data_IF_014140558268
#
_entry.id   IF_014140558268
#
_cell.length_a   1.000
_cell.length_b   1.000
_cell.length_c   1.000
_cell.angle_alpha   90.00
_cell.angle_beta   90.00
_cell.angle_gamma   90.00
#
_symmetry.space_group_name_H-M   'P 1'
#
loop_
_entity.id
_entity.type
_entity.pdbx_description
1 polymer ?
#
# COMPACT_ATOMS: atom_id res chain seq x y z
N UNK A 1 59.49 9.75 54.67
CA UNK A 1 59.67 11.25 54.26
C UNK A 1 59.94 11.10 52.42
N UNK A 2 59.46 11.56 51.69
CA UNK A 2 59.93 11.93 50.30
C UNK A 2 59.60 10.32 49.21
N UNK A 3 58.75 10.70 48.44
CA UNK A 3 58.42 10.88 46.89
C UNK A 3 59.24 10.42 46.23
N UNK A 4 58.22 9.90 45.06
CA UNK A 4 58.86 9.66 43.45
C UNK A 4 58.31 8.30 42.90
N UNK A 5 57.06 8.00 41.91
CA UNK A 5 56.63 9.22 41.38
C UNK A 5 55.95 7.57 39.95
N UNK A 6 54.94 7.61 39.83
CA UNK A 6 54.05 7.20 39.15
C UNK A 6 53.72 7.63 37.45
N UNK A 7 54.04 7.23 36.54
CA UNK A 7 53.55 7.44 35.19
C UNK A 7 52.78 7.16 34.58
N UNK A 8 51.93 8.09 34.62
CA UNK A 8 50.74 7.94 33.87
C UNK A 8 50.63 7.12 32.28
N UNK A 9 49.30 6.69 32.10
CA UNK A 9 49.04 6.57 30.87
C UNK A 9 47.17 7.38 30.64
N UNK A 10 47.03 8.45 30.02
CA UNK A 10 45.82 8.50 29.19
C UNK A 10 45.05 7.62 28.61
N UNK A 11 43.60 7.51 29.09
CA UNK A 11 42.97 7.18 27.61
C UNK A 11 41.21 7.67 27.98
N UNK A 12 40.51 8.16 26.82
CA UNK A 12 39.57 8.39 26.90
C UNK A 12 38.11 9.06 27.96
N UNK A 13 38.41 10.16 27.94
CA UNK A 13 36.75 11.30 27.98
C UNK A 13 36.07 10.90 26.46
N UNK A 14 35.02 9.88 26.98
CA UNK A 14 33.84 9.72 25.99
C UNK A 14 33.04 11.09 26.56
N UNK A 15 32.80 11.72 26.01
CA UNK A 15 31.49 12.65 25.76
C UNK A 15 30.98 12.20 24.85
N UNK A 16 29.65 11.39 25.21
CA UNK A 16 28.54 11.50 23.68
C UNK A 16 27.30 12.05 24.74
N UNK A 17 27.09 13.39 24.43
CA UNK A 17 26.06 13.98 24.45
C UNK A 17 24.90 12.99 24.40
N UNK A 18 23.97 13.21 25.27
CA UNK A 18 22.20 13.01 25.53
C UNK A 18 21.81 13.55 24.15
N UNK A 19 21.67 13.16 22.81
CA UNK A 19 20.56 13.84 22.05
C UNK A 19 19.37 12.68 22.10
N UNK A 20 18.75 13.61 23.17
CA UNK A 20 17.33 12.98 23.36
C UNK A 20 16.63 13.41 21.42
N UNK A 21 16.49 12.26 20.88
CA UNK A 21 15.71 12.21 19.68
C UNK A 21 14.33 12.07 20.21
N UNK A 22 13.64 13.70 20.25
CA UNK A 22 12.25 13.92 20.35
C UNK A 22 12.23 12.61 18.63
N UNK A 23 11.04 12.43 19.40
CA UNK A 23 10.57 11.15 18.19
C UNK A 23 10.19 11.95 17.13
N UNK A 24 10.97 11.91 15.56
CA UNK A 24 10.62 12.50 14.68
C UNK A 24 9.36 12.28 14.24
N UNK A 25 8.18 13.09 14.44
CA UNK A 25 6.34 12.92 14.06
C UNK A 25 6.81 12.59 12.72
N UNK A 26 5.49 11.52 11.97
CA UNK A 26 5.25 11.62 10.45
C UNK A 26 4.96 12.86 9.65
N UNK A 27 5.77 12.54 8.61
CA UNK A 27 5.92 13.85 7.88
C UNK A 27 4.88 13.92 7.17
N UNK A 28 3.45 14.37 6.87
CA UNK A 28 2.30 14.27 6.44
C UNK A 28 3.28 14.47 4.60
N UNK A 29 3.38 13.61 3.83
CA UNK A 29 3.48 13.85 2.56
C UNK A 29 2.02 13.83 2.04
N UNK A 30 1.44 15.37 2.23
CA UNK A 30 0.19 15.63 1.40
C UNK A 30 0.76 15.15 -0.53
N UNK A 31 -0.35 14.39 -0.81
CA UNK A 31 -0.47 13.86 -2.38
C UNK A 31 -1.80 14.48 -2.42
N UNK A 32 -1.63 15.35 -3.88
CA UNK A 32 -2.96 15.94 -3.67
C UNK A 32 -3.16 14.85 -5.42
N UNK A 33 -4.13 14.24 -5.21
CA UNK A 33 -4.92 14.09 -6.23
C UNK A 33 -6.25 14.17 -6.23
N UNK A 34 -6.70 15.04 -7.39
CA UNK A 34 -8.04 15.30 -8.39
C UNK A 34 -8.14 15.19 -9.55
N UNK A 35 -9.85 14.43 -9.49
CA UNK A 35 -10.19 14.21 -11.16
C UNK A 35 -11.40 14.89 -10.90
N UNK A 36 -12.02 15.61 -12.12
CA UNK A 36 -13.22 16.31 -12.47
C UNK A 36 -13.48 15.65 -13.48
N UNK A 37 -14.81 15.00 -13.50
CA UNK A 37 -15.60 14.40 -14.40
C UNK A 37 -16.54 14.64 -14.92
N UNK A 38 -17.27 16.24 -14.83
CA UNK A 38 -18.14 16.77 -15.57
C UNK A 38 -18.91 18.33 -14.70
N UNK A 39 -18.06 19.09 -14.39
CA UNK A 39 -18.35 20.67 -13.71
C UNK A 39 -17.80 21.27 -14.84
N UNK A 40 -18.65 21.04 -15.85
CA UNK A 40 -18.54 22.32 -17.12
C UNK A 40 -18.75 23.88 -16.40
N UNK A 41 -18.14 24.43 -17.23
CA UNK A 41 -18.55 26.29 -16.72
C UNK A 41 -20.18 26.67 -17.69
N UNK A 42 -20.81 26.95 -17.16
CA UNK A 42 -22.14 27.81 -17.64
C UNK A 42 -21.90 29.14 -18.34
N UNK A 43 -22.66 28.53 -19.81
CA UNK A 43 -22.14 29.46 -20.65
C UNK A 43 -21.30 29.18 -21.98
N UNK A 44 -20.37 28.54 -21.73
CA UNK A 44 -19.42 27.50 -22.74
C UNK A 44 -20.13 27.30 -23.72
N UNK A 45 -19.29 27.79 -25.08
CA UNK A 45 -19.78 27.21 -26.20
C UNK A 45 -20.15 25.67 -26.06
N UNK A 46 -21.09 25.05 -26.30
CA UNK A 46 -21.37 23.59 -26.52
C UNK A 46 -21.14 23.79 -28.07
N UNK A 47 -20.00 22.75 -27.84
CA UNK A 47 -19.18 21.78 -29.75
C UNK A 47 -20.50 20.50 -29.53
N UNK A 48 -20.07 19.35 -30.78
CA UNK A 48 -20.53 18.56 -30.78
C UNK A 48 -19.18 18.04 -30.87
N UNK A 49 -18.16 18.57 -31.14
CA UNK A 49 -17.06 17.98 -31.93
C UNK A 49 -16.10 17.52 -30.59
N UNK A 50 -15.79 16.15 -30.59
CA UNK A 50 -15.15 15.52 -29.32
C UNK A 50 -13.73 16.31 -29.11
N UNK A 51 -13.37 16.51 -30.22
CA UNK A 51 -12.08 16.98 -29.76
C UNK A 51 -11.92 18.32 -29.07
N UNK A 52 -12.92 18.31 -29.42
CA UNK A 52 -13.17 20.19 -29.22
C UNK A 52 -13.90 20.18 -27.72
N UNK A 53 -14.28 19.13 -27.18
CA UNK A 53 -14.62 19.06 -25.81
C UNK A 53 -13.83 18.41 -24.77
N UNK A 54 -14.13 18.13 -23.36
CA UNK A 54 -13.28 17.76 -22.38
C UNK A 54 -14.10 16.65 -22.05
N UNK A 55 -13.65 15.60 -21.65
CA UNK A 55 -14.85 14.40 -20.92
C UNK A 55 -14.03 14.16 -19.55
N UNK A 56 -12.99 13.96 -19.06
CA UNK A 56 -12.13 14.57 -18.13
C UNK A 56 -10.85 14.92 -18.02
N UNK A 57 -10.49 15.70 -16.69
CA UNK A 57 -9.40 16.33 -15.86
C UNK A 57 -9.00 15.89 -14.57
N UNK A 58 -7.84 15.61 -14.72
CA UNK A 58 -7.07 15.02 -13.65
C UNK A 58 -5.80 16.21 -12.87
N UNK A 59 -5.55 16.26 -11.86
CA UNK A 59 -4.01 16.84 -11.63
C UNK A 59 -4.19 15.84 -10.17
N UNK A 60 -2.87 15.71 -10.30
CA UNK A 60 -1.42 14.49 -9.33
C UNK A 60 -0.81 15.73 -8.57
N UNK A 61 -0.49 15.40 -7.59
CA UNK A 61 0.37 16.42 -6.97
C UNK A 61 1.18 15.75 -6.09
N UNK A 62 2.72 15.52 -6.24
CA UNK A 62 4.02 15.20 -5.10
C UNK A 62 4.27 16.68 -4.78
N UNK A 63 4.17 17.13 -3.41
CA UNK A 63 4.03 18.62 -2.70
C UNK A 63 5.67 18.01 -2.35
N UNK A 64 6.02 17.02 -2.20
CA UNK A 64 7.87 16.95 -1.92
C UNK A 64 8.32 17.18 -2.99
N UNK A 65 8.36 16.97 -3.99
CA UNK A 65 9.66 17.17 -5.24
C UNK A 65 8.92 18.83 -5.96
N UNK A 66 7.57 18.96 -5.70
CA UNK A 66 6.67 20.24 -6.34
C UNK A 66 6.52 19.82 -7.62
N UNK A 67 6.28 18.69 -7.56
CA UNK A 67 6.07 18.21 -9.16
C UNK A 67 4.18 17.95 -9.23
N UNK A 68 3.47 18.35 -10.25
CA UNK A 68 2.31 18.17 -10.91
C UNK A 68 1.86 17.37 -11.80
N UNK A 69 1.92 15.81 -12.21
CA UNK A 69 1.04 15.39 -13.53
C UNK A 69 -0.46 16.47 -13.48
N UNK A 70 -0.50 16.56 -14.61
CA UNK A 70 -1.71 16.89 -15.17
C UNK A 70 -1.89 16.60 -16.58
N UNK A 71 -3.32 15.89 -16.40
CA UNK A 71 -3.96 15.33 -17.25
C UNK A 71 -5.45 15.66 -17.70
N UNK A 72 -5.50 15.51 -19.60
CA UNK A 72 -6.69 15.82 -19.58
C UNK A 72 -7.04 15.00 -20.98
N UNK A 73 -8.49 14.49 -21.16
CA UNK A 73 -8.81 13.51 -21.70
C UNK A 73 -10.28 14.25 -22.25
N UNK A 74 -10.17 14.46 -23.27
CA UNK A 74 -10.67 14.57 -25.11
C UNK A 74 -12.09 13.73 -24.80
N UNK A 75 -12.92 14.16 -25.93
CA UNK A 75 -14.34 13.39 -26.06
C UNK A 75 -14.10 12.15 -27.45
N UNK A 76 -13.14 12.94 -28.15
CA UNK A 76 -12.47 12.41 -29.09
C UNK A 76 -10.86 12.37 -29.74
N UNK A 77 -10.47 11.51 -30.37
CA UNK A 77 -8.77 11.85 -31.07
C UNK A 77 -9.01 13.31 -31.45
N UNK A 78 -7.63 14.00 -31.35
CA UNK A 78 -7.50 15.08 -31.88
C UNK A 78 -7.52 14.97 -33.70
N UNK A 79 -8.06 15.49 -34.54
CA UNK A 79 -7.92 15.35 -35.66
C UNK A 79 -6.16 15.83 -36.73
N UNK A 80 -6.05 14.75 -37.58
CA UNK A 80 -4.95 15.03 -38.23
C UNK A 80 -4.31 16.37 -38.46
N UNK A 81 -2.98 16.81 -38.13
CA UNK A 81 -2.67 18.31 -38.80
C UNK A 81 -3.95 19.33 -38.09
N UNK A 82 -4.60 19.12 -36.91
CA UNK A 82 -5.36 20.23 -35.99
C UNK A 82 -4.25 20.47 -34.40
N UNK A 83 -4.69 21.60 -34.29
CA UNK A 83 -3.63 21.72 -32.78
C UNK A 83 -4.80 22.21 -32.01
N UNK A 84 -4.78 21.55 -30.92
CA UNK A 84 -5.35 22.11 -29.48
C UNK A 84 -4.52 22.39 -28.52
N UNK A 85 -4.62 23.18 -27.55
CA UNK A 85 -4.30 23.53 -26.27
C UNK A 85 -4.96 23.51 -25.42
N UNK A 86 -4.51 22.95 -24.11
CA UNK A 86 -4.90 22.69 -22.35
C UNK A 86 -4.17 23.29 -21.98
N UNK A 87 -5.16 24.40 -21.03
CA UNK A 87 -4.58 24.83 -19.81
C UNK A 87 -5.23 24.70 -18.71
N UNK A 88 -4.54 24.44 -18.07
CA UNK A 88 -5.10 24.30 -16.37
C UNK A 88 -4.31 25.31 -15.34
N UNK A 89 -5.39 25.71 -14.88
CA UNK A 89 -5.08 26.94 -14.01
C UNK A 89 -5.03 26.53 -12.22
N UNK A 90 -4.38 26.19 -11.51
CA UNK A 90 -4.04 25.88 -10.21
C UNK A 90 -4.32 27.20 -9.86
N UNK A 91 -5.70 27.36 -8.72
CA UNK A 91 -5.71 28.16 -8.38
C UNK A 91 -6.65 28.22 -7.03
N UNK A 92 -6.75 29.69 -6.27
CA UNK A 92 -8.24 29.69 -4.99
C UNK A 92 -10.00 29.92 -5.79
N UNK A 93 -10.46 29.51 -4.65
CA UNK A 93 -11.88 29.73 -5.23
C UNK A 93 -12.03 31.43 -4.76
N UNK A 94 -12.38 32.44 -5.49
CA UNK A 94 -13.34 33.96 -4.90
C UNK A 94 -14.17 33.73 -3.77
N UNK A 95 -14.11 34.99 -3.29
CA UNK A 95 -14.89 34.68 -1.38
C UNK A 95 -16.55 34.63 -2.04
N UNK A 96 -16.60 34.73 -3.26
CA UNK A 96 -18.38 34.66 -3.52
C UNK A 96 -17.88 32.97 -4.10
N UNK A 97 -17.02 32.18 -4.65
CA UNK A 97 -17.30 30.41 -4.85
C UNK A 97 -17.35 30.71 -6.43
N UNK A 98 -17.21 31.73 -7.15
CA UNK A 98 -18.00 31.28 -8.62
C UNK A 98 -16.61 31.86 -9.65
N UNK A 99 -15.27 32.09 -9.12
CA UNK A 99 -14.57 32.41 -9.45
C UNK A 99 -13.38 31.83 -9.24
N UNK A 100 -12.05 30.57 -9.93
CA UNK A 100 -11.45 30.29 -9.64
C UNK A 100 -10.21 31.19 -10.16
N UNK A 101 -9.48 32.06 -9.17
CA UNK A 101 -8.69 32.79 -9.08
C UNK A 101 -6.90 31.93 -9.57
N UNK A 102 -6.76 32.16 -10.44
CA UNK A 102 -5.05 31.26 -11.15
C UNK A 102 -4.02 31.67 -10.02
N UNK A 103 -3.49 30.85 -9.90
CA UNK A 103 -2.06 30.90 -8.73
C UNK A 103 -0.83 30.44 -9.96
N UNK A 104 -1.29 29.47 -10.46
CA UNK A 104 -0.43 28.63 -11.26
C UNK A 104 -1.10 28.38 -12.58
N UNK A 105 -0.33 28.18 -13.60
CA UNK A 105 -1.28 28.33 -15.18
C UNK A 105 0.25 27.03 -15.87
N UNK A 106 -0.15 26.19 -16.24
CA UNK A 106 0.51 25.23 -17.01
C UNK A 106 -0.10 25.09 -18.79
N UNK A 107 0.48 25.28 -19.77
CA UNK A 107 -0.45 24.97 -21.05
C UNK A 107 0.76 23.69 -22.07
N UNK A 108 -0.11 22.88 -22.10
CA UNK A 108 0.22 21.89 -22.96
C UNK A 108 -0.48 22.18 -24.22
N UNK A 109 0.47 21.21 -25.40
CA UNK A 109 -0.18 21.21 -26.41
C UNK A 109 -0.14 20.07 -27.39
N UNK A 110 -1.51 19.89 -27.67
CA UNK A 110 -1.57 18.29 -28.17
C UNK A 110 -1.80 18.65 -29.60
N UNK A 111 -1.03 17.97 -31.00
CA UNK A 111 -0.75 18.38 -32.52
C UNK A 111 -1.63 16.70 -32.38
N UNK A 112 -2.73 16.53 -33.10
CA UNK A 112 -3.21 15.66 -33.84
C UNK A 112 -2.69 14.40 -34.58
N UNK A 113 -2.21 13.14 -34.04
CA UNK A 113 -1.56 11.99 -35.12
C UNK A 113 -2.58 11.08 -35.39
N UNK A 114 -3.64 11.34 -35.21
CA UNK A 114 -4.84 10.05 -35.25
C UNK A 114 -5.14 9.12 -34.17
N UNK A 115 -4.59 9.49 -33.40
CA UNK A 115 -4.83 8.49 -32.33
C UNK A 115 -5.29 9.51 -31.02
N UNK A 116 -6.70 8.37 -30.12
CA UNK A 116 -7.19 9.06 -29.09
C UNK A 116 -6.58 8.66 -28.06
N UNK A 117 -5.80 10.06 -27.40
CA UNK A 117 -4.71 9.77 -26.47
C UNK A 117 -4.77 11.19 -25.38
N UNK A 118 -5.05 10.87 -23.95
CA UNK A 118 -4.89 11.93 -23.17
C UNK A 118 -4.10 12.88 -23.52
N UNK A 119 -4.10 14.36 -23.26
CA UNK A 119 -3.03 15.33 -23.19
C UNK A 119 -2.38 15.52 -21.60
N UNK A 120 -1.30 15.05 -21.37
CA UNK A 120 -0.71 14.75 -20.32
C UNK A 120 0.49 15.45 -20.03
N UNK A 121 0.49 16.33 -19.05
CA UNK A 121 1.79 17.40 -18.73
C UNK A 121 2.45 17.34 -17.15
N UNK A 122 3.72 17.09 -17.07
CA UNK A 122 4.14 17.08 -15.83
C UNK A 122 5.26 18.30 -15.66
N UNK A 123 4.93 19.14 -14.57
CA UNK A 123 5.31 20.17 -13.76
C UNK A 123 6.24 20.41 -12.39
N UNK A 124 7.22 20.71 -12.49
CA UNK A 124 7.60 21.29 -11.39
C UNK A 124 8.10 22.18 -10.82
N UNK A 125 6.78 22.99 -9.43
CA UNK A 125 6.72 24.13 -9.02
C UNK A 125 7.60 24.08 -8.00
N UNK A 126 8.77 25.34 -7.93
CA UNK A 126 9.34 25.51 -6.83
C UNK A 126 9.02 26.01 -5.50
N UNK A 127 7.44 26.28 -5.35
CA UNK A 127 6.81 26.85 -4.45
C UNK A 127 5.52 26.55 -5.10
N UNK A 128 5.54 25.81 -5.39
CA UNK A 128 4.06 24.74 -5.07
C UNK A 128 3.08 24.87 -3.80
N UNK A 129 2.00 25.58 -3.30
CA UNK A 129 1.51 25.95 -2.38
C UNK A 129 0.13 25.47 -2.10
N UNK A 130 0.21 24.66 -0.93
CA UNK A 130 -0.87 23.58 -0.14
C UNK A 130 -2.18 23.61 -0.31
N UNK A 131 -2.59 24.98 -0.75
CA UNK A 131 -3.41 26.04 -0.61
C UNK A 131 -4.50 25.83 -2.32
N UNK A 132 -4.03 24.91 -3.15
CA UNK A 132 -5.16 25.31 -4.31
C UNK A 132 -6.45 24.58 -3.76
N UNK A 133 -7.43 25.36 -4.17
CA UNK A 133 -8.86 25.30 -3.59
C UNK A 133 -9.86 25.30 -5.33
N UNK A 134 -9.11 25.34 -6.09
CA UNK A 134 -9.55 24.73 -7.55
C UNK A 134 -9.24 24.57 -8.38
N UNK A 135 -9.35 23.74 -9.23
CA UNK A 135 -8.72 23.46 -10.52
C UNK A 135 -9.57 23.99 -11.52
N UNK A 136 -9.33 24.53 -13.14
CA UNK A 136 -10.04 25.24 -14.05
C UNK A 136 -9.10 24.78 -15.00
N UNK A 137 -9.68 24.04 -15.85
CA UNK A 137 -9.00 23.40 -17.33
C UNK A 137 -10.11 23.93 -18.42
N UNK A 138 -9.30 24.87 -19.61
CA UNK A 138 -9.67 25.17 -20.80
C UNK A 138 -9.10 24.48 -21.85
N UNK A 139 -9.82 24.38 -22.62
CA UNK A 139 -9.82 23.74 -24.14
C UNK A 139 -9.29 24.95 -25.05
N UNK A 140 -8.47 24.99 -25.93
CA UNK A 140 -8.54 26.18 -26.53
C UNK A 140 -8.06 25.67 -28.44
N UNK A 141 -8.66 26.10 -29.09
CA UNK A 141 -8.38 25.49 -30.54
C UNK A 141 -8.37 26.57 -31.88
N UNK A 142 -7.57 27.35 -32.90
CA UNK A 142 -7.81 28.05 -33.34
C UNK A 142 -7.86 29.53 -32.52
N UNK A 143 -7.19 29.60 -31.24
CA UNK A 143 -7.25 30.97 -30.34
C UNK A 143 -8.69 31.34 -29.51
N UNK A 144 -9.78 30.44 -29.60
CA UNK A 144 -10.66 30.38 -29.21
C UNK A 144 -10.64 29.04 -28.14
N UNK A 145 -11.38 29.51 -27.19
CA UNK A 145 -11.77 28.42 -25.83
C UNK A 145 -13.15 27.36 -26.91
N UNK A 146 -12.73 26.78 -26.33
CA UNK A 146 -14.09 25.60 -27.09
C UNK A 146 -14.79 24.51 -25.71
N UNK A 147 -13.83 24.49 -24.34
CA UNK A 147 -14.58 23.99 -23.48
C UNK A 147 -14.07 24.52 -22.10
N UNK A 148 -14.76 24.58 -21.41
CA UNK A 148 -14.07 24.57 -19.83
C UNK A 148 -14.62 24.11 -18.77
N UNK A 149 -13.50 22.97 -17.71
CA UNK A 149 -14.16 22.61 -16.74
C UNK A 149 -13.33 22.88 -15.18
N UNK A 150 -14.26 23.05 -14.43
CA UNK A 150 -13.46 23.95 -13.05
C UNK A 150 -14.84 23.08 -12.12
N UNK A 151 -13.71 22.93 -10.73
CA UNK A 151 -14.46 22.26 -9.44
C UNK A 151 -13.07 22.77 -8.63
N UNK A 152 -13.95 22.63 -7.11
CA UNK A 152 -13.11 22.16 -5.99
C UNK A 152 -11.90 21.35 -6.05
N UNK A 153 -10.87 21.62 -5.11
CA UNK A 153 -9.94 21.15 -4.96
C UNK A 153 -9.84 20.57 -4.16
N UNK A 154 -10.50 18.59 -4.26
CA UNK A 154 -10.87 18.10 -3.08
C UNK A 154 -9.07 17.73 -2.42
N UNK A 155 -8.28 18.03 -1.23
CA UNK A 155 -7.29 17.83 -0.68
C UNK A 155 -7.76 16.29 -0.31
N UNK A 156 -7.07 15.02 -1.37
CA UNK A 156 -6.62 13.79 -0.28
C UNK A 156 -5.68 13.51 0.25
N UNK A 157 -5.03 13.48 1.29
CA UNK A 157 -4.06 12.92 2.21
C UNK A 157 -3.54 11.71 1.89
N UNK A 158 -2.66 11.61 1.36
CA UNK A 158 -2.33 10.40 0.93
C UNK A 158 -0.75 9.99 1.62
N UNK A 159 -0.42 9.42 2.34
CA UNK A 159 0.84 9.48 3.46
C UNK A 159 2.24 8.85 2.52
N UNK A 160 3.17 9.52 2.49
CA UNK A 160 4.40 8.50 1.57
C UNK A 160 4.91 7.64 2.83
N UNK A 161 5.29 5.64 2.31
CA UNK A 161 5.89 5.59 2.93
C UNK A 161 5.59 4.12 2.80
N UNK A 162 5.88 3.23 4.29
CA UNK A 162 5.79 1.78 4.31
C UNK A 162 4.70 1.53 5.34
N UNK A 163 3.64 0.50 4.87
CA UNK A 163 2.74 -0.20 5.94
C UNK A 163 2.74 -1.69 6.21
N UNK A 164 3.35 -1.75 7.18
CA UNK A 164 2.93 -3.59 7.75
C UNK A 164 2.19 -4.01 9.04
N UNK A 165 1.00 -4.85 8.55
CA UNK A 165 0.08 -5.49 9.18
C UNK A 165 0.53 -7.20 9.38
N UNK A 166 -0.10 -7.41 10.23
CA UNK A 166 -0.48 -8.94 10.17
C UNK A 166 -1.31 -9.28 9.31
N UNK A 167 -1.68 -10.65 8.61
CA UNK A 167 -2.48 -10.70 7.47
C UNK A 167 -3.80 -10.73 7.97
N UNK A 168 -4.26 -11.96 9.39
CA UNK A 168 -5.47 -11.34 10.11
C UNK A 168 -5.81 -10.20 10.60
N UNK A 169 -4.63 -9.08 10.91
CA UNK A 169 -5.13 -8.34 11.45
C UNK A 169 -5.37 -6.79 10.50
N UNK A 170 -5.20 -7.01 8.96
CA UNK A 170 -5.52 -5.73 7.78
C UNK A 170 -6.55 -5.17 8.18
N UNK A 171 -6.31 -3.77 7.93
CA UNK A 171 -7.56 -3.35 8.08
C UNK A 171 -8.95 -3.40 8.03
N UNK A 172 -10.10 -3.11 8.96
CA UNK A 172 -11.42 -3.71 8.91
C UNK A 172 -11.82 -4.81 9.13
N UNK A 173 -10.60 -5.64 9.41
CA UNK A 173 -10.87 -7.27 9.84
C UNK A 173 -10.62 -7.36 11.79
N UNK A 174 -11.62 -8.17 12.41
CA UNK A 174 -11.99 -8.19 13.52
C UNK A 174 -10.62 -9.61 13.97
N UNK A 175 -10.46 -10.18 12.87
CA UNK A 175 -9.36 -11.53 13.44
C UNK A 175 -8.57 -11.37 13.66
N UNK A 176 -7.57 -12.43 14.27
CA UNK A 176 -6.79 -12.68 15.23
C UNK A 176 -5.59 -13.02 14.34
N UNK A 177 -4.21 -12.74 14.27
CA UNK A 177 -3.36 -13.62 13.41
C UNK A 177 -2.94 -15.13 15.04
N UNK A 178 -3.20 -16.41 14.77
CA UNK A 178 -2.89 -17.18 15.45
C UNK A 178 -1.26 -17.48 15.86
N UNK A 179 -0.72 -17.64 16.56
CA UNK A 179 0.55 -18.11 16.61
C UNK A 179 0.55 -19.57 17.89
N UNK A 180 2.14 -19.93 18.11
CA UNK A 180 2.05 -20.76 19.09
C UNK A 180 2.90 -20.05 20.33
N UNK A 181 2.02 -20.18 21.44
CA UNK A 181 2.25 -19.59 22.40
C UNK A 181 4.10 -20.35 22.81
N UNK A 182 4.64 -19.07 23.03
CA UNK A 182 5.99 -19.42 23.80
C UNK A 182 7.00 -19.87 22.59
N UNK A 183 6.86 -19.52 21.32
CA UNK A 183 7.57 -20.28 20.52
C UNK A 183 7.63 -19.46 19.19
N UNK A 184 8.96 -19.13 18.22
CA UNK A 184 8.98 -18.70 16.86
C UNK A 184 7.84 -19.29 16.04
N UNK A 185 7.01 -18.53 15.59
CA UNK A 185 5.70 -18.72 14.69
C UNK A 185 6.03 -18.27 13.45
N UNK A 186 6.06 -18.86 12.61
CA UNK A 186 5.91 -18.36 10.78
C UNK A 186 4.64 -17.67 10.14
N UNK A 187 4.54 -16.24 10.59
CA UNK A 187 2.86 -15.52 10.42
C UNK A 187 3.02 -14.90 9.33
N UNK A 188 2.18 -14.36 8.37
CA UNK A 188 2.23 -13.52 7.21
C UNK A 188 2.41 -11.83 7.96
N UNK A 189 2.80 -11.40 7.21
CA UNK A 189 3.23 -9.50 7.34
C UNK A 189 2.60 -9.53 5.86
N UNK A 190 1.78 -8.42 5.66
CA UNK A 190 1.16 -7.87 4.39
C UNK A 190 2.25 -6.49 4.54
N UNK A 191 3.24 -6.24 4.05
CA UNK A 191 4.07 -4.91 3.65
C UNK A 191 3.63 -4.17 2.42
N UNK A 192 2.60 -3.07 2.62
CA UNK A 192 2.57 -2.15 1.46
C UNK A 192 3.56 -1.03 1.21
N UNK A 193 3.75 -0.93 0.01
CA UNK A 193 4.23 0.70 0.26
C UNK A 193 3.24 1.52 -0.94
N UNK A 194 3.39 2.78 -0.27
CA UNK A 194 1.95 3.49 -0.29
C UNK A 194 2.12 4.24 -1.75
N UNK A 195 2.98 5.48 -1.83
CA UNK A 195 3.16 6.48 -3.22
C UNK A 195 4.70 5.77 -4.03
N UNK A 196 5.27 5.64 -3.32
CA UNK A 196 6.38 5.18 -4.44
C UNK A 196 7.53 4.09 -4.07
N UNK A 197 7.50 3.36 -5.52
CA UNK A 197 8.90 2.67 -4.88
C UNK A 197 9.47 2.48 -4.35
N UNK A 198 9.74 1.00 -3.27
CA UNK A 198 10.91 1.06 -2.48
C UNK A 198 12.04 0.07 -2.78
N UNK A 199 12.98 0.11 -2.52
CA UNK A 199 14.37 -0.26 -2.91
C UNK A 199 14.66 -1.29 -1.75
N UNK A 200 14.08 -0.67 -0.18
CA UNK A 200 13.89 -1.21 0.36
C UNK A 200 13.13 -1.27 1.52
N UNK A 201 12.41 -1.86 2.62
CA UNK A 201 11.51 -1.73 3.78
C UNK A 201 12.06 -2.42 4.60
N UNK A 202 12.46 -1.93 5.79
CA UNK A 202 12.42 -2.67 7.05
C UNK A 202 11.22 -2.52 8.17
N UNK A 203 11.21 -3.90 8.67
CA UNK A 203 9.81 -4.19 9.46
C UNK A 203 10.32 -4.07 10.60
N UNK A 204 10.24 -3.61 11.50
CA UNK A 204 9.95 -4.21 13.01
C UNK A 204 9.15 -4.27 13.87
N UNK A 205 9.21 -4.61 15.13
CA UNK A 205 7.83 -4.74 15.99
C UNK A 205 8.22 -4.87 17.65
N UNK A 206 7.44 -4.21 17.94
CA UNK A 206 7.41 -3.71 19.43
C UNK A 206 6.46 -4.51 20.71
N UNK A 207 6.72 -4.50 21.88
CA UNK A 207 5.78 -4.91 22.62
C UNK A 207 5.69 -6.21 23.12
N UNK A 208 4.51 -6.79 23.16
CA UNK A 208 4.59 -8.12 24.13
C UNK A 208 5.05 -9.45 23.07
N UNK A 209 4.27 -9.40 21.91
CA UNK A 209 5.05 -9.89 20.83
C UNK A 209 5.98 -9.48 20.56
N UNK A 210 6.89 -10.46 20.13
CA UNK A 210 7.83 -10.59 19.83
C UNK A 210 8.24 -10.73 18.24
N UNK A 211 8.81 -9.82 17.27
CA UNK A 211 9.02 -10.15 15.53
C UNK A 211 10.42 -9.98 15.02
N UNK A 212 11.70 -10.88 14.89
CA UNK A 212 12.13 -10.88 14.26
C UNK A 212 12.52 -9.23 13.33
N UNK A 213 13.20 -8.56 12.92
CA UNK A 213 13.69 -7.79 11.81
C UNK A 213 13.66 -8.00 10.62
N UNK A 214 12.72 -7.84 9.95
CA UNK A 214 13.20 -8.47 8.40
C UNK A 214 13.24 -6.88 7.46
N UNK A 215 13.78 -7.35 6.49
CA UNK A 215 13.80 -5.89 5.25
C UNK A 215 13.13 -6.71 4.37
N UNK A 216 12.17 -5.84 3.15
CA UNK A 216 11.27 -6.20 1.89
C UNK A 216 11.92 -6.18 0.81
N UNK A 217 12.41 -6.22 -0.58
CA UNK A 217 13.46 -5.51 -1.31
C UNK A 217 12.57 -5.34 -2.37
N UNK A 218 12.56 -3.84 -3.42
CA UNK A 218 12.09 -3.80 -4.36
C UNK A 218 10.69 -3.82 -4.57
N UNK A 219 9.63 -3.45 -3.47
CA UNK A 219 8.56 -2.94 -3.57
C UNK A 219 7.99 -2.08 -4.36
N UNK A 220 7.09 -2.25 -5.40
CA UNK A 220 6.62 -1.10 -6.46
C UNK A 220 5.87 -0.20 -5.35
N UNK A 221 5.07 1.43 -6.24
CA UNK A 221 4.16 2.10 -5.51
C UNK A 221 2.94 1.36 -5.49
N UNK A 222 2.43 1.13 -4.64
CA UNK A 222 0.96 0.44 -3.87
C UNK A 222 1.25 -1.01 -4.27
N UNK A 223 1.91 -1.63 -4.00
CA UNK A 223 2.23 -3.07 -4.02
C UNK A 223 2.23 -3.43 -2.62
N UNK A 224 1.27 -4.57 -2.76
CA UNK A 224 0.92 -5.29 -1.23
C UNK A 224 1.59 -6.58 -1.27
N UNK A 225 3.20 -7.22 -0.79
CA UNK A 225 3.68 -8.03 -0.41
C UNK A 225 3.56 -8.55 0.55
N UNK A 226 3.57 -9.89 0.63
CA UNK A 226 2.91 -10.74 1.76
C UNK A 226 4.56 -11.65 2.31
N UNK A 227 4.52 -11.46 3.09
CA UNK A 227 6.37 -11.83 4.06
C UNK A 227 5.97 -13.00 4.91
N UNK A 228 6.90 -14.02 4.93
CA UNK A 228 6.88 -15.22 6.35
C UNK A 228 7.83 -14.58 7.42
N UNK A 229 7.16 -14.01 8.18
CA UNK A 229 8.46 -13.64 9.66
C UNK A 229 7.90 -14.53 10.43
N UNK A 230 8.64 -14.70 11.52
CA UNK A 230 8.89 -15.29 13.03
C UNK A 230 8.29 -14.55 13.80
N UNK A 231 7.12 -14.69 14.51
CA UNK A 231 6.36 -13.95 15.85
C UNK A 231 6.30 -15.20 16.94
N UNK A 232 6.75 -14.38 18.11
CA UNK A 232 7.17 -14.96 19.07
C UNK A 232 5.70 -14.72 20.52
N UNK A 233 4.75 -14.90 21.02
CA UNK A 233 4.15 -14.42 21.54
C UNK A 233 3.84 -14.91 22.95
N UNK A 234 3.51 -14.40 24.45
CA UNK A 234 3.44 -14.81 25.22
C UNK A 234 2.00 -15.58 25.34
N UNK A 235 1.46 -16.58 25.82
CA UNK A 235 0.32 -17.38 26.41
C UNK A 235 -0.77 -16.05 26.49
N UNK A 236 -1.90 -15.92 25.90
CA UNK A 236 -3.41 -15.95 25.79
C UNK A 236 -3.56 -14.15 24.36
N UNK A 237 -3.97 -13.56 24.85
CA UNK A 237 -4.39 -12.36 23.69
C UNK A 237 -3.31 -11.25 23.66
N UNK A 238 -2.60 -10.82 22.75
CA UNK A 238 -2.04 -9.71 23.16
C UNK A 238 -1.84 -9.10 21.47
N UNK A 239 -1.23 -7.96 21.74
CA UNK A 239 -1.06 -7.07 20.47
C UNK A 239 0.37 -6.73 19.81
N UNK A 240 0.65 -7.21 18.66
CA UNK A 240 1.66 -6.56 18.11
C UNK A 240 1.91 -5.08 17.51
N UNK A 241 2.89 -4.34 17.72
CA UNK A 241 3.34 -3.36 16.86
C UNK A 241 4.04 -3.52 16.37
N UNK A 242 4.03 -3.03 14.94
CA UNK A 242 4.69 -3.25 13.31
C UNK A 242 4.64 -2.14 12.99
N UNK A 243 5.92 -1.83 13.16
CA UNK A 243 6.66 -0.62 12.33
C UNK A 243 7.15 -1.02 10.97
N UNK A 244 6.72 -0.32 9.69
CA UNK A 244 7.75 -0.11 8.47
C UNK A 244 8.09 0.74 7.93
N UNK A 245 9.46 0.83 7.81
CA UNK A 245 10.67 2.12 7.74
C UNK A 245 11.06 1.72 5.74
N UNK A 246 10.62 2.62 5.08
CA UNK A 246 11.88 2.50 4.16
C UNK A 246 12.97 3.14 3.35
N UNK A 247 13.84 2.74 2.72
CA UNK A 247 14.89 3.64 2.55
C UNK A 247 15.70 4.63 2.85
N UNK A 248 14.21 5.86 2.66
CA UNK A 248 14.25 6.99 2.38
C UNK A 248 14.31 7.41 3.77
N UNK A 249 13.98 6.53 4.67
CA UNK A 249 13.75 7.23 6.14
C UNK A 249 12.45 7.82 6.51
N UNK A 250 11.56 7.96 5.85
CA UNK A 250 10.21 8.16 5.55
C UNK A 250 9.38 7.43 6.53
N UNK A 251 8.37 8.02 7.62
CA UNK A 251 7.83 7.69 8.39
C UNK A 251 6.79 6.66 8.41
N UNK A 252 6.80 6.00 9.78
CA UNK A 252 6.25 4.84 9.83
C UNK A 252 4.34 4.79 9.43
N UNK A 253 3.68 3.45 9.17
CA UNK A 253 2.57 3.36 9.94
C UNK A 253 2.52 2.45 10.88
N UNK A 254 2.22 2.62 12.22
CA UNK A 254 2.24 1.88 12.54
C UNK A 254 0.95 1.41 13.38
N UNK A 255 0.58 0.18 12.70
CA UNK A 255 0.20 -1.05 12.49
C UNK A 255 -0.17 -1.94 14.26
N UNK A 256 -1.44 -1.71 14.84
CA UNK A 256 -1.55 -2.74 15.97
C UNK A 256 -2.11 -3.42 15.40
N UNK A 257 -1.73 -5.59 15.56
CA UNK A 257 -2.16 -6.10 15.74
C UNK A 257 -2.19 -6.91 15.68
N UNK A 258 -3.51 -7.84 15.86
CA UNK A 258 -3.95 -8.87 17.44
C UNK A 258 -3.75 -9.96 17.07
N UNK A 259 -3.10 -10.52 18.33
CA UNK A 259 -2.01 -11.81 17.96
C UNK A 259 -3.14 -12.77 19.50
N UNK A 260 -3.76 -13.78 18.93
CA UNK A 260 -3.50 -15.01 19.69
C UNK A 260 -2.82 -15.86 19.95
N UNK A 261 -2.53 -15.97 21.14
CA UNK A 261 -1.49 -17.32 21.71
C UNK A 261 -1.64 -18.63 21.80
N UNK A 262 -1.60 -19.46 20.99
CA UNK A 262 -2.04 -21.02 21.38
C UNK A 262 -1.08 -22.12 21.74
N UNK A 263 -1.61 -22.93 22.65
CA UNK A 263 -0.70 -24.05 22.74
C UNK A 263 -1.08 -25.49 21.12
N UNK A 264 0.19 -25.29 20.83
CA UNK A 264 0.40 -26.00 20.11
C UNK A 264 0.39 -28.04 20.34
N UNK A 265 -0.70 -28.52 19.63
CA UNK A 265 -0.69 -29.64 19.82
C UNK A 265 -0.01 -31.03 18.72
N UNK A 266 1.31 -29.70 18.06
CA UNK A 266 1.88 -30.65 17.16
C UNK A 266 2.16 -30.60 15.74
N UNK A 267 2.47 -31.42 15.05
CA UNK A 267 1.86 -32.03 14.18
C UNK A 267 0.61 -32.45 13.95
N UNK A 268 -0.52 -32.02 12.73
CA UNK A 268 -1.92 -32.53 12.41
C UNK A 268 -1.55 -34.13 11.82
N UNK A 269 -2.76 -35.10 12.13
CA UNK A 269 -2.81 -36.14 11.72
C UNK A 269 -2.68 -36.20 10.25
N UNK A 270 -1.94 -37.11 9.25
CA UNK A 270 -2.72 -36.98 7.90
C UNK A 270 -3.75 -37.75 7.49
N UNK A 271 -4.40 -36.85 6.70
CA UNK A 271 -6.18 -36.66 6.22
C UNK A 271 -6.60 -35.74 5.16
N UNK A 272 -7.89 -35.69 5.44
CA UNK A 272 -8.58 -34.57 4.76
C UNK A 272 -8.89 -33.41 5.73
N UNK A 273 -8.79 -32.22 5.64
CA UNK A 273 -9.60 -31.02 6.57
C UNK A 273 -10.41 -30.40 5.74
N UNK A 274 -11.44 -30.15 6.25
CA UNK A 274 -12.29 -29.58 5.58
C UNK A 274 -13.08 -28.26 6.56
N UNK A 275 -13.16 -27.39 6.18
CA UNK A 275 -14.18 -26.11 7.10
C UNK A 275 -14.66 -24.91 5.88
N UNK A 276 -14.89 -24.15 6.31
CA UNK A 276 -16.09 -22.92 5.49
C UNK A 276 -15.18 -22.72 4.42
N UNK A 277 -15.61 -22.71 3.28
CA UNK A 277 -14.90 -22.21 2.13
C UNK A 277 -12.55 -22.80 1.60
N UNK A 278 -12.94 -24.12 2.72
CA UNK A 278 -11.27 -24.28 2.67
C UNK A 278 -11.51 -25.77 3.00
N UNK A 279 -10.51 -26.44 1.76
CA UNK A 279 -10.27 -28.00 2.00
C UNK A 279 -8.52 -28.32 1.90
N UNK A 280 -7.84 -28.99 2.78
CA UNK A 280 -6.58 -29.21 2.59
C UNK A 280 -6.57 -30.61 2.89
N UNK A 281 -5.25 -30.48 2.20
CA UNK A 281 -4.94 -32.54 2.08
C UNK A 281 -2.93 -32.45 2.95
N UNK A 282 -3.22 -33.48 4.17
CA UNK A 282 -1.82 -33.62 4.89
C UNK A 282 -1.76 -35.00 4.59
N UNK A 283 -0.35 -35.00 3.49
CA UNK A 283 -0.06 -36.75 3.87
C UNK A 283 0.45 -37.34 4.69
N UNK A 284 1.18 -38.01 5.30
CA UNK A 284 1.89 -38.92 6.30
C UNK A 284 3.42 -38.83 6.53
N UNK A 285 4.01 -37.45 5.94
CA UNK A 285 5.18 -36.83 5.91
C UNK A 285 4.75 -34.95 6.05
N UNK A 286 3.02 -34.83 6.94
CA UNK A 286 2.76 -33.81 7.43
C UNK A 286 2.96 -32.22 5.83
N UNK A 287 3.10 -32.42 4.65
CA UNK A 287 2.95 -31.58 3.49
C UNK A 287 1.49 -31.35 3.38
N UNK A 288 1.22 -29.93 3.23
CA UNK A 288 -0.20 -29.94 2.66
C UNK A 288 0.40 -29.45 1.37
N UNK A 289 -0.65 -31.16 0.74
CA UNK A 289 -0.60 -31.26 -0.98
C UNK A 289 -1.26 -30.61 -1.77
N UNK A 290 -2.40 -30.78 -1.14
CA UNK A 290 -3.38 -29.74 -1.82
C UNK A 290 -4.32 -28.71 -0.66
N UNK A 291 -3.90 -27.25 -0.75
CA UNK A 291 -5.56 -26.49 -0.19
C UNK A 291 -6.04 -25.49 -1.09
N UNK A 292 -7.35 -25.82 -1.27
CA UNK A 292 -8.44 -25.00 -1.79
C UNK A 292 -8.68 -24.09 -1.19
N UNK A 293 -9.03 -23.12 -1.45
CA UNK A 293 -9.41 -22.07 -0.19
C UNK A 293 -10.58 -20.97 -1.63
N UNK A 294 -11.98 -20.87 -1.23
CA UNK A 294 -12.61 -19.68 -1.39
C UNK A 294 -12.32 -18.43 -1.42
N UNK A 295 -11.60 -17.87 -2.40
CA UNK A 295 -10.72 -16.82 -1.97
C UNK A 295 -11.61 -15.93 -3.50
N UNK A 296 -12.47 -15.19 -3.15
CA UNK A 296 -13.19 -14.13 -4.32
C UNK A 296 -11.40 -13.64 -5.29
N UNK A 297 -12.18 -13.92 -6.57
CA UNK A 297 -10.62 -12.88 -7.12
C UNK A 297 -10.58 -11.46 -7.42
N UNK A 298 -9.21 -10.77 -6.79
CA UNK A 298 -9.32 -9.34 -7.31
C UNK A 298 -9.81 -9.17 -8.36
N UNK A 299 -10.51 -9.82 -9.24
CA UNK A 299 -11.05 -9.60 -10.78
C UNK A 299 -12.62 -9.76 -10.76
N UNK A 300 -13.12 -10.91 -9.83
CA UNK A 300 -14.46 -10.70 -10.13
C UNK A 300 -15.23 -11.39 -8.59
N UNK A 301 -16.38 -10.58 -8.24
CA UNK A 301 -16.95 -11.35 -6.80
C UNK A 301 -17.73 -12.79 -6.87
N UNK A 302 -17.74 -13.14 -8.22
CA UNK A 302 -17.80 -14.60 -8.31
C UNK A 302 -16.35 -15.76 -7.37
N UNK A 303 -17.17 -16.27 -6.66
CA UNK A 303 -16.26 -17.35 -6.01
C UNK A 303 -15.21 -17.93 -6.85
N UNK A 304 -14.36 -17.72 -7.01
CA UNK A 304 -13.39 -18.36 -7.60
C UNK A 304 -12.47 -18.86 -6.62
N UNK A 305 -12.19 -20.39 -6.53
CA UNK A 305 -11.58 -21.65 -5.63
C UNK A 305 -9.83 -21.32 -5.90
N UNK A 306 -9.09 -20.61 -5.60
CA UNK A 306 -7.61 -20.66 -5.11
C UNK A 306 -7.28 -21.80 -5.05
N UNK A 307 -6.57 -22.82 -6.04
CA UNK A 307 -5.96 -23.90 -5.68
C UNK A 307 -4.51 -24.38 -5.49
N UNK A 308 -3.54 -24.44 -4.73
CA UNK A 308 -2.50 -24.25 -3.99
C UNK A 308 -2.03 -25.55 -3.85
N UNK A 309 -0.85 -26.27 -4.94
CA UNK A 309 -0.69 -27.40 -4.51
C UNK A 309 0.77 -27.49 -3.98
N UNK A 310 0.82 -28.46 -3.06
CA UNK A 310 2.66 -28.80 -2.85
C UNK A 310 3.07 -27.17 -2.20
N UNK A 311 1.83 -27.21 -0.92
CA UNK A 311 2.26 -25.13 -0.48
C UNK A 311 2.97 -25.26 0.29
N UNK A 312 3.16 -26.00 1.54
CA UNK A 312 3.79 -25.99 2.68
C UNK A 312 4.11 -27.44 3.20
N UNK A 313 5.78 -27.46 3.98
CA UNK A 313 5.51 -28.41 5.13
C UNK A 313 5.46 -28.33 6.48
N UNK A 314 4.41 -29.01 7.14
CA UNK A 314 4.16 -28.73 8.65
C UNK A 314 5.13 -29.50 9.83
N UNK A 315 6.20 -28.39 10.18
CA UNK A 315 7.14 -29.04 10.98
C UNK A 315 6.33 -29.85 11.70
N UNK A 316 7.25 -30.63 12.94
CA UNK A 316 6.76 -30.87 14.16
C UNK A 316 6.30 -30.03 15.55
N UNK A 317 6.17 -28.81 15.34
CA UNK A 317 5.77 -27.95 15.60
C UNK A 317 4.50 -27.39 15.69
N UNK A 318 3.61 -27.98 14.54
CA UNK A 318 2.46 -27.69 14.26
C UNK A 318 2.32 -26.54 12.86
N UNK A 319 3.18 -25.51 12.78
CA UNK A 319 2.77 -24.27 12.11
C UNK A 319 4.32 -24.19 10.94
N UNK A 320 3.41 -23.26 9.91
CA UNK A 320 4.02 -23.10 8.92
C UNK A 320 3.62 -21.83 8.26
N UNK A 321 4.20 -21.22 7.50
CA UNK A 321 3.63 -20.25 6.32
C UNK A 321 4.52 -20.11 5.30
N UNK A 322 3.92 -19.67 3.97
CA UNK A 322 4.87 -19.56 3.13
C UNK A 322 4.02 -18.43 1.98
N UNK A 323 4.96 -17.45 1.46
CA UNK A 323 4.62 -16.78 0.44
C UNK A 323 5.20 -16.84 -0.93
N UNK A 324 4.55 -16.80 -1.90
CA UNK A 324 5.14 -16.77 -3.63
C UNK A 324 4.32 -16.05 -4.52
N UNK A 325 4.96 -15.61 -5.34
CA UNK A 325 4.65 -15.10 -6.26
C UNK A 325 4.08 -16.40 -7.62
N UNK A 326 2.81 -15.93 -8.00
CA UNK A 326 2.00 -16.17 -8.92
C UNK A 326 1.33 -15.46 -10.15
N UNK A 327 2.37 -15.64 -11.25
CA UNK A 327 1.73 -14.45 -12.32
C UNK A 327 2.12 -13.20 -11.93
N UNK A 328 1.24 -11.80 -11.85
CA UNK A 328 1.08 -10.53 -11.46
C UNK A 328 1.23 -10.54 -10.12
N UNK A 329 0.87 -11.31 -9.16
CA UNK A 329 0.26 -11.59 -7.57
C UNK A 329 1.10 -12.27 -7.25
N UNK A 330 0.77 -11.76 -5.96
CA UNK A 330 1.34 -12.91 -4.20
C UNK A 330 -0.12 -13.77 -4.14
N UNK A 331 0.83 -15.04 -4.08
CA UNK A 331 -0.01 -16.16 -2.77
C UNK A 331 0.73 -16.27 -1.63
N UNK A 332 -0.23 -16.28 -0.52
CA UNK A 332 0.38 -16.73 0.91
C UNK A 332 -0.51 -17.35 1.69
N UNK A 333 0.13 -18.38 2.76
CA UNK A 333 -0.25 -19.22 3.19
C UNK A 333 -0.30 -19.11 4.48
N UNK A 334 -0.48 -19.16 5.67
CA UNK A 334 -0.17 -20.31 7.09
C UNK A 334 -1.18 -20.69 7.53
N UNK A 335 -0.22 -22.29 8.54
CA UNK A 335 -1.73 -22.86 9.02
C UNK A 335 -0.38 -23.12 10.04
N UNK A 336 -1.57 -23.28 11.33
CA UNK A 336 -1.37 -23.41 12.85
C UNK A 336 -2.03 -24.98 12.73
N UNK A 337 -1.86 -25.77 13.56
CA UNK A 337 -2.23 -26.73 14.55
C UNK A 337 -2.42 -26.35 15.86
N UNK A 338 -3.88 -26.71 15.76
CA UNK A 338 -4.65 -26.27 17.34
C UNK A 338 -4.84 -27.89 17.79
N UNK A 339 -5.17 -28.78 17.19
CA UNK A 339 -5.72 -30.20 18.05
C UNK A 339 -5.38 -31.25 16.41
N UNK A 340 -4.96 -32.47 16.70
CA UNK A 340 -4.32 -33.40 15.81
C UNK A 340 -5.46 -33.33 14.20
N UNK A 341 -6.92 -33.18 14.82
CA UNK A 341 -7.74 -33.58 13.97
C UNK A 341 -8.16 -31.61 13.63
N UNK A 342 -8.01 -30.92 13.75
CA UNK A 342 -7.95 -29.52 13.90
C UNK A 342 -7.05 -28.45 13.07
N UNK A 343 -7.02 -27.93 12.46
CA UNK A 343 -6.06 -26.63 12.03
C UNK A 343 -6.75 -25.31 11.64
N UNK A 344 -6.18 -24.07 11.75
CA UNK A 344 -6.46 -22.67 11.47
C UNK A 344 -4.92 -22.21 10.59
N UNK A 345 -5.50 -20.93 10.25
CA UNK A 345 -4.37 -20.44 9.13
C UNK A 345 -5.25 -19.18 8.52
N UNK A 346 -4.87 -18.64 7.61
CA UNK A 346 -5.20 -17.84 7.10
C UNK A 346 -4.11 -17.92 5.64
N UNK A 347 -4.98 -17.30 4.37
CA UNK A 347 -4.56 -17.61 3.06
C UNK A 347 -4.73 -16.02 2.49
N UNK A 348 -3.88 -15.57 1.87
CA UNK A 348 -3.76 -13.97 1.46
C UNK A 348 -3.46 -14.39 -0.22
N UNK A 349 -4.46 -13.31 -1.08
CA UNK A 349 -3.77 -12.83 -2.31
C UNK A 349 -3.72 -11.77 -2.65
N UNK A 350 -3.03 -11.31 -3.07
CA UNK A 350 -2.34 -10.04 -3.45
C UNK A 350 -2.20 -9.68 -5.04
N UNK A 351 -2.91 -9.00 -5.43
CA UNK A 351 -2.80 -8.27 -6.88
C UNK A 351 -2.53 -6.79 -7.07
N UNK A 352 -2.04 -6.08 -8.18
CA UNK A 352 -2.06 -4.51 -7.84
C UNK A 352 -3.66 -4.18 -7.84
N UNK A 353 -3.74 -3.07 -7.06
CA UNK A 353 -5.12 -2.76 -6.68
C UNK A 353 -5.99 -4.01 -5.83
N UNK A 354 -5.41 -4.90 -5.62
CA UNK A 354 -6.57 -5.28 -4.38
C UNK A 354 -5.54 -6.59 -3.46
N UNK A 355 -5.82 -6.69 -2.23
CA UNK A 355 -5.63 -7.66 -1.41
C UNK A 355 -6.84 -8.17 -0.91
N UNK A 356 -6.86 -9.61 -0.93
CA UNK A 356 -8.02 -10.30 -0.19
C UNK A 356 -7.03 -11.42 1.15
N UNK A 357 -7.55 -11.09 2.23
CA UNK A 357 -7.77 -12.15 3.29
C UNK A 357 -8.60 -12.91 3.51
N UNK A 358 -8.44 -14.61 3.81
CA UNK A 358 -9.22 -15.26 3.96
C UNK A 358 -8.42 -15.88 5.00
N UNK A 359 -9.14 -15.82 6.62
CA UNK A 359 -9.02 -16.75 7.56
C UNK A 359 -9.84 -18.14 7.80
N UNK A 360 -9.11 -19.10 8.24
CA UNK A 360 -9.95 -20.48 8.11
C UNK A 360 -9.68 -21.08 9.33
N UNK A 361 -10.81 -22.15 9.64
CA UNK A 361 -10.51 -23.04 10.85
C UNK A 361 -11.20 -24.25 9.99
N UNK A 362 -10.04 -25.46 9.85
CA UNK A 362 -10.69 -26.28 9.08
C UNK A 362 -9.85 -28.03 10.21
N UNK A 363 -11.05 -29.09 10.25
CA UNK A 363 -11.21 -29.75 10.75
C UNK A 363 -11.44 -31.50 9.85
N UNK A 364 -10.24 -32.27 10.60
CA UNK A 364 -10.31 -33.47 9.87
C UNK A 364 -11.30 -34.25 9.47
N UNK A 365 -11.82 -34.85 8.29
CA UNK A 365 -13.12 -35.55 8.22
C UNK A 365 -12.64 -37.23 8.13
#
# INVERSE_FOLDING_TARGET
>A
MRIRGALAPVAACTALAGLLATPAGAVPVEVGQHTIFDTRVPGMPTTADGARTLRAVSAETDWRTGEVELTATLGSAVPAFSEVSVTWHLGRWSPSGSECAPEKTVTATAIGDGYDRPVTETRVFADLARDYTCLDVSLTTQREVTDRMRDGWTTAIAYSGAEADLAAGAAGSTERTTVLAGRPTPAIVLVTSHVLPSATTTVTGSGAVRIEPFEVTGLAADEVRPVVARVTAPRGRSTLSLRARDERGDPDYDGSSPVAAVRASGRPDAGRFTGDGVRLRVDAKGRVRSLVALVGTCSSPADVRARLRDVVRLPRSGAAAVARRVGKGWTAVQVVTLADHKVTGVVVRTTPGCTRVVPFVARRR
#
